data_IF_198200144188
#
_entry.id   IF_198200144188
#
_cell.length_a   1.000
_cell.length_b   1.000
_cell.length_c   1.000
_cell.angle_alpha   90.00
_cell.angle_beta   90.00
_cell.angle_gamma   90.00
#
_symmetry.space_group_name_H-M   'P 1'
#
loop_
_entity.id
_entity.type
_entity.pdbx_description
1 polymer ?
#
# COMPACT_ATOMS: atom_id res chain seq x y z
N UNK A 1 10.10 -23.54 -1.12
CA UNK A 1 10.82 -22.90 -2.16
C UNK A 1 10.62 -21.06 -1.86
N UNK A 2 9.20 -20.92 -1.56
CA UNK A 2 8.72 -19.33 -0.79
C UNK A 2 9.75 -19.24 0.29
N UNK A 3 10.16 -20.08 1.59
CA UNK A 3 10.90 -19.73 2.27
C UNK A 3 12.44 -19.32 2.27
N UNK A 4 13.21 -20.13 1.43
CA UNK A 4 14.18 -20.10 0.54
C UNK A 4 14.31 -18.46 0.28
N UNK A 5 13.36 -17.93 -0.54
CA UNK A 5 13.47 -17.25 -1.32
C UNK A 5 12.70 -16.05 -0.42
N UNK A 6 12.14 -15.89 0.67
CA UNK A 6 11.58 -15.43 1.93
C UNK A 6 12.97 -14.80 2.38
N UNK A 7 13.73 -16.01 2.93
CA UNK A 7 14.78 -15.53 3.65
C UNK A 7 15.91 -14.91 2.57
N UNK A 8 16.04 -15.38 1.33
CA UNK A 8 17.15 -14.67 1.03
C UNK A 8 16.62 -12.91 0.53
N UNK A 9 15.16 -12.67 0.55
CA UNK A 9 14.99 -11.39 0.51
C UNK A 9 15.21 -10.62 1.74
N UNK A 10 15.01 -11.33 3.16
CA UNK A 10 14.70 -10.48 4.33
C UNK A 10 16.44 -10.31 4.48
N UNK A 11 17.58 -11.07 4.28
CA UNK A 11 19.11 -11.05 4.29
C UNK A 11 19.38 -10.10 2.86
N UNK A 12 18.49 -9.34 2.66
CA UNK A 12 19.58 -8.39 1.20
C UNK A 12 19.43 -6.66 1.95
N UNK A 13 20.27 -5.98 2.40
CA UNK A 13 19.98 -4.75 2.86
C UNK A 13 18.74 -3.65 2.39
N UNK A 14 18.31 -4.23 1.23
CA UNK A 14 17.48 -2.91 0.62
C UNK A 14 16.63 -3.47 1.06
N UNK A 15 15.64 -4.60 1.68
CA UNK A 15 14.27 -4.26 2.55
C UNK A 15 14.56 -3.98 3.47
N UNK A 16 15.83 -3.71 4.12
CA UNK A 16 15.66 -3.25 5.77
C UNK A 16 15.67 -1.29 5.43
N UNK A 17 16.58 -1.23 4.14
CA UNK A 17 16.37 0.19 3.92
C UNK A 17 14.70 0.69 3.43
N UNK A 18 14.22 -0.09 2.89
CA UNK A 18 12.80 0.12 2.66
C UNK A 18 11.79 -0.07 3.66
N UNK A 19 11.95 -0.72 4.46
CA UNK A 19 11.23 -0.60 5.88
C UNK A 19 11.40 0.37 6.61
N UNK A 20 12.98 0.64 7.19
CA UNK A 20 13.34 1.98 7.74
C UNK A 20 13.32 3.33 7.47
N UNK A 21 13.01 3.22 6.07
CA UNK A 21 12.71 4.48 5.05
C UNK A 21 11.41 5.08 5.55
N UNK A 22 10.40 3.88 5.31
CA UNK A 22 9.02 3.87 5.86
C UNK A 22 9.04 4.01 7.29
N UNK A 23 9.64 3.52 8.26
CA UNK A 23 9.83 3.49 9.33
C UNK A 23 10.05 5.32 10.09
N UNK A 24 11.17 5.52 9.52
CA UNK A 24 11.72 6.84 9.95
C UNK A 24 10.95 8.03 8.91
N UNK A 25 10.15 8.14 8.13
CA UNK A 25 9.21 9.06 7.61
C UNK A 25 7.77 8.84 8.08
N UNK A 26 7.20 7.64 8.78
CA UNK A 26 6.19 8.13 9.51
C UNK A 26 6.52 8.67 10.58
N UNK A 27 7.14 7.73 11.53
CA UNK A 27 7.64 8.55 12.90
C UNK A 27 8.17 10.17 12.65
N UNK A 28 8.87 10.20 11.57
CA UNK A 28 8.53 11.93 11.38
C UNK A 28 7.55 12.36 11.36
N UNK A 29 6.70 12.31 10.37
CA UNK A 29 5.16 12.92 10.33
C UNK A 29 4.24 12.59 11.09
N UNK A 30 4.40 12.18 12.06
CA UNK A 30 3.92 11.49 12.96
C UNK A 30 4.24 12.95 14.25
N UNK A 31 5.68 13.02 14.30
CA UNK A 31 6.32 14.10 15.24
C UNK A 31 6.08 15.01 14.89
N UNK A 32 6.02 15.92 13.45
CA UNK A 32 5.61 17.26 13.15
C UNK A 32 4.39 17.48 13.42
N UNK A 33 3.46 16.47 12.65
CA UNK A 33 1.90 16.78 13.16
C UNK A 33 1.66 16.64 14.00
N UNK A 34 2.45 15.48 15.55
CA UNK A 34 1.44 16.23 16.50
C UNK A 34 1.94 17.11 17.31
N UNK A 35 3.51 17.89 16.94
CA UNK A 35 4.14 18.96 17.77
C UNK A 35 2.75 20.50 16.76
N UNK A 36 2.77 20.46 16.07
CA UNK A 36 2.15 21.39 15.22
C UNK A 36 0.91 21.36 15.07
N UNK A 37 0.12 20.53 15.30
CA UNK A 37 -1.37 20.36 15.08
C UNK A 37 -2.07 20.95 16.60
N UNK A 38 -1.81 21.81 17.16
CA UNK A 38 -2.52 22.23 18.48
C UNK A 38 -3.94 21.83 18.85
N UNK A 39 -3.97 20.67 19.08
CA UNK A 39 -5.73 20.60 18.89
C UNK A 39 -7.00 20.82 17.73
N UNK A 40 -6.06 21.16 16.32
CA UNK A 40 -7.09 21.07 15.23
C UNK A 40 -7.45 19.85 14.74
N UNK A 41 -8.94 19.67 14.21
CA UNK A 41 -8.79 18.86 13.10
C UNK A 41 -8.10 18.47 12.14
N UNK A 42 -7.70 17.58 11.64
CA UNK A 42 -6.70 17.20 10.42
C UNK A 42 -7.70 16.31 9.44
N UNK A 43 -8.01 17.03 8.91
CA UNK A 43 -8.46 16.08 7.25
C UNK A 43 -7.82 15.05 7.01
N UNK A 44 -8.26 14.00 6.94
CA UNK A 44 -7.93 12.63 6.40
C UNK A 44 -9.13 12.37 5.21
N UNK A 45 -8.08 12.56 3.97
CA UNK A 45 -8.89 12.81 2.59
C UNK A 45 -10.00 13.31 2.39
N UNK A 46 -10.99 13.32 1.91
CA UNK A 46 -12.30 13.79 1.51
C UNK A 46 -13.27 13.83 2.42
N UNK A 47 -13.80 12.46 3.61
CA UNK A 47 -14.36 12.00 4.25
C UNK A 47 -14.69 12.10 5.72
N UNK A 48 -13.20 12.54 6.61
CA UNK A 48 -13.37 12.68 7.47
C UNK A 48 -12.21 13.97 8.13
N UNK A 49 -12.39 14.19 9.69
CA UNK A 49 -11.40 14.22 10.01
C UNK A 49 -10.19 13.61 11.60
N UNK A 50 -9.62 13.83 12.14
CA UNK A 50 -9.10 13.49 12.97
C UNK A 50 -8.36 14.85 13.79
N UNK A 51 -8.89 14.45 15.40
CA UNK A 51 -7.61 15.70 16.44
C UNK A 51 -6.20 14.76 16.51
N UNK A 52 -5.40 15.27 16.00
CA UNK A 52 -4.00 14.48 16.17
C UNK A 52 -3.66 14.22 17.35
N UNK A 53 -3.48 15.26 18.57
CA UNK A 53 -3.24 14.87 19.37
C UNK A 53 -4.53 14.54 20.69
N UNK A 54 -5.05 13.72 20.35
CA UNK A 54 -6.53 13.08 21.01
C UNK A 54 -5.78 11.27 21.33
N UNK A 55 -5.24 10.69 20.84
CA UNK A 55 -4.65 9.40 20.86
C UNK A 55 -3.46 9.01 20.13
N UNK A 56 -2.96 7.73 20.78
CA UNK A 56 -1.75 7.31 20.00
C UNK A 56 -1.96 6.73 18.54
N UNK A 57 -3.43 6.51 18.19
CA UNK A 57 -3.89 5.60 17.40
C UNK A 57 -4.61 6.33 15.90
N UNK A 58 -4.75 7.52 16.13
CA UNK A 58 -4.51 8.87 15.36
C UNK A 58 -3.71 8.69 14.41
N UNK A 59 -2.46 8.54 15.25
CA UNK A 59 -1.30 9.04 14.77
C UNK A 59 -0.88 7.42 13.85
N UNK A 60 -1.43 6.53 13.83
CA UNK A 60 -0.91 5.61 12.80
C UNK A 60 -1.92 5.68 11.94
N UNK A 61 -2.69 6.25 11.75
CA UNK A 61 -3.95 6.03 10.68
C UNK A 61 -3.65 7.56 9.70
N UNK A 62 -3.22 8.75 9.92
CA UNK A 62 -2.81 9.69 9.46
C UNK A 62 -0.73 9.36 8.89
N UNK A 63 -0.33 8.55 9.84
CA UNK A 63 0.99 8.30 9.11
C UNK A 63 0.74 6.99 7.65
N UNK A 64 -0.39 6.11 7.73
CA UNK A 64 -1.09 5.61 6.65
C UNK A 64 -1.31 6.48 5.44
N UNK A 65 -2.02 7.51 5.47
CA UNK A 65 -2.65 8.02 5.14
C UNK A 65 -1.32 9.14 4.35
N UNK A 66 -0.76 9.76 5.33
CA UNK A 66 0.00 10.26 4.54
C UNK A 66 1.26 9.75 3.44
N UNK A 67 1.59 8.27 4.09
CA UNK A 67 2.44 7.46 3.04
C UNK A 67 1.74 6.78 2.02
N UNK A 68 0.88 7.04 1.99
CA UNK A 68 -0.54 6.15 0.51
C UNK A 68 -0.58 6.74 -0.27
N UNK A 69 0.33 8.47 -0.62
CA UNK A 69 0.19 9.12 -1.40
C UNK A 69 1.49 8.33 -2.84
N UNK A 70 2.50 8.24 -1.82
CA UNK A 70 3.83 8.00 -2.82
C UNK A 70 4.80 6.78 -2.27
N UNK A 71 4.84 7.37 -0.67
CA UNK A 71 5.92 5.64 -0.60
C UNK A 71 5.44 4.60 -0.39
N UNK A 72 4.10 3.96 0.16
CA UNK A 72 3.45 2.86 -0.10
C UNK A 72 3.60 2.48 -1.23
N UNK A 73 3.25 2.66 -2.29
CA UNK A 73 2.94 2.93 -3.67
C UNK A 73 4.54 2.21 -3.97
N UNK A 74 5.22 3.28 -3.85
CA UNK A 74 6.89 2.98 -4.10
C UNK A 74 7.35 1.91 -3.37
N UNK A 75 7.34 1.35 -2.46
CA UNK A 75 7.70 0.36 -1.72
C UNK A 75 7.13 -1.03 -2.46
N UNK A 76 5.64 -0.66 -2.54
CA UNK A 76 4.82 -2.38 -3.28
C UNK A 76 5.49 -2.23 -4.94
N UNK A 77 6.33 -1.17 -5.53
CA UNK A 77 6.95 -1.48 -6.73
C UNK A 77 8.12 -1.79 -6.44
N UNK A 78 8.96 -1.44 -5.76
CA UNK A 78 10.18 -1.77 -5.39
C UNK A 78 10.14 -3.81 -5.37
N UNK A 79 9.10 -4.04 -3.96
CA UNK A 79 9.21 -5.48 -4.02
C UNK A 79 8.61 -6.23 -5.17
N UNK A 80 7.81 -5.62 -5.65
CA UNK A 80 7.36 -6.38 -7.17
C UNK A 80 7.79 -6.07 -8.13
N UNK A 81 8.72 -5.20 -8.66
CA UNK A 81 9.44 -5.49 -9.65
C UNK A 81 11.22 -5.36 -9.77
N UNK A 82 11.49 -5.33 -8.43
CA UNK A 82 12.87 -6.13 -8.30
C UNK A 82 12.77 -7.65 -8.01
N UNK A 83 11.72 -8.39 -8.55
CA UNK A 83 11.23 -9.69 -7.92
C UNK A 83 11.97 -10.77 -8.69
N UNK A 84 11.92 -10.25 -10.23
CA UNK A 84 12.10 -10.97 -11.30
C UNK A 84 13.71 -10.03 -12.31
N UNK A 85 13.47 -8.99 -12.56
CA UNK A 85 14.40 -7.97 -13.17
C UNK A 85 15.59 -7.52 -12.08
N UNK A 86 15.61 -7.96 -11.14
CA UNK A 86 16.67 -7.43 -10.16
C UNK A 86 17.95 -9.22 -10.21
N UNK A 87 17.10 -10.00 -10.19
CA UNK A 87 17.98 -11.55 -10.43
C UNK A 87 18.37 -11.58 -12.15
N UNK A 88 17.63 -10.68 -13.07
CA UNK A 88 18.08 -11.04 -14.47
C UNK A 88 19.16 -10.04 -14.66
N UNK A 89 19.04 -8.99 -13.80
CA UNK A 89 19.82 -7.80 -14.16
C UNK A 89 21.78 -8.38 -13.55
N UNK A 90 21.68 -9.64 -12.56
CA UNK A 90 22.61 -9.80 -11.70
C UNK A 90 22.92 -11.09 -12.25
N UNK A 91 22.68 -11.75 -13.81
CA UNK A 91 22.25 -12.90 -14.07
C UNK A 91 22.55 -13.84 -13.57
N UNK A 92 21.92 -13.84 -12.33
CA UNK A 92 21.28 -15.01 -11.09
C UNK A 92 20.21 -16.28 -11.74
N UNK A 93 19.52 -15.68 -12.47
CA UNK A 93 17.82 -16.07 -13.05
C UNK A 93 18.39 -17.61 -13.68
N UNK A 94 19.31 -17.27 -14.56
CA UNK A 94 20.40 -18.64 -15.37
C UNK A 94 20.33 -19.82 -14.72
N UNK A 95 20.58 -19.67 -13.88
CA UNK A 95 21.30 -20.41 -12.44
C UNK A 95 20.19 -21.17 -11.83
N UNK A 96 19.17 -20.33 -11.23
CA UNK A 96 18.09 -20.40 -10.82
C UNK A 96 17.14 -21.44 -11.53
N UNK A 97 17.33 -21.10 -13.00
CA UNK A 97 15.90 -22.11 -13.87
C UNK A 97 16.43 -23.34 -14.66
N UNK A 98 18.46 -23.16 -14.44
CA UNK A 98 18.80 -24.40 -14.80
C UNK A 98 18.13 -25.52 -13.89
N UNK A 99 18.17 -25.23 -12.46
CA UNK A 99 17.43 -26.38 -11.66
C UNK A 99 16.26 -27.02 -12.42
N UNK A 100 15.80 -28.43 -11.94
CA UNK A 100 14.52 -29.39 -12.27
C UNK A 100 13.57 -28.63 -11.49
N UNK A 101 12.92 -27.31 -12.15
CA UNK A 101 12.23 -26.74 -11.02
C UNK A 101 11.37 -26.07 -12.45
N UNK A 102 9.63 -26.06 -12.56
CA UNK A 102 9.07 -25.34 -13.28
C UNK A 102 8.89 -23.76 -13.05
N UNK A 103 9.06 -23.23 -14.38
CA UNK A 103 9.18 -21.75 -14.30
C UNK A 103 8.13 -21.05 -13.63
N UNK A 104 6.57 -21.82 -13.65
CA UNK A 104 5.92 -21.22 -12.74
C UNK A 104 5.79 -21.12 -11.20
N UNK A 105 6.28 -22.41 -10.67
CA UNK A 105 6.90 -22.32 -9.46
C UNK A 105 7.41 -21.39 -8.96
N UNK A 106 8.72 -20.84 -9.62
CA UNK A 106 9.38 -20.20 -9.21
C UNK A 106 9.03 -18.80 -9.39
N UNK A 107 8.10 -18.29 -10.70
CA UNK A 107 7.49 -16.68 -10.61
C UNK A 107 6.47 -16.52 -9.19
N UNK A 108 5.75 -18.04 -9.14
CA UNK A 108 4.68 -17.76 -8.03
C UNK A 108 5.41 -17.81 -6.73
N UNK A 109 6.57 -18.46 -6.23
CA UNK A 109 7.26 -18.13 -5.12
C UNK A 109 8.06 -16.76 -4.91
N UNK A 110 8.17 -16.21 -6.23
CA UNK A 110 8.02 -14.72 -6.33
C UNK A 110 7.23 -13.95 -5.63
N UNK A 111 6.58 -13.93 -6.46
CA UNK A 111 5.13 -13.35 -6.24
C UNK A 111 4.81 -13.34 -4.66
N UNK A 112 3.97 -14.51 -3.84
CA UNK A 112 3.79 -14.81 -2.94
C UNK A 112 4.89 -13.68 -1.89
N UNK A 113 5.92 -13.99 -2.36
CA UNK A 113 7.05 -13.33 -0.99
C UNK A 113 6.83 -11.65 -1.27
N UNK A 114 7.13 -11.67 -2.46
CA UNK A 114 6.79 -9.99 -2.83
C UNK A 114 5.67 -9.32 -2.05
N UNK A 115 4.26 -9.89 -2.11
CA UNK A 115 3.27 -9.29 -2.08
C UNK A 115 3.35 -9.69 -0.17
N UNK A 116 3.95 -10.48 0.70
CA UNK A 116 4.09 -10.19 1.73
C UNK A 116 5.25 -9.49 2.36
N UNK A 117 5.80 -9.24 1.91
CA UNK A 117 6.83 -8.05 1.96
C UNK A 117 6.08 -6.63 1.77
N UNK A 118 5.07 -6.47 0.98
CA UNK A 118 4.57 -5.52 0.65
C UNK A 118 3.60 -5.43 1.48
N UNK A 119 2.81 -6.23 2.15
CA UNK A 119 2.28 -6.50 3.21
C UNK A 119 2.97 -5.97 4.29
N UNK A 120 3.83 -6.38 4.45
CA UNK A 120 5.14 -6.10 5.46
C UNK A 120 5.30 -4.78 5.94
N UNK A 121 5.62 -4.09 4.89
CA UNK A 121 5.90 -2.60 4.32
C UNK A 121 4.68 -1.79 5.29
N UNK A 122 3.28 -1.92 4.68
CA UNK A 122 1.64 -1.45 5.28
C UNK A 122 1.79 -1.28 6.68
N UNK A 123 1.91 -2.70 7.84
CA UNK A 123 2.34 -2.87 8.39
C UNK A 123 3.43 -2.22 9.39
N UNK A 124 4.44 -2.23 9.12
CA UNK A 124 5.34 -0.98 9.18
C UNK A 124 4.85 0.30 9.26
N UNK A 125 4.31 0.95 8.75
CA UNK A 125 3.92 2.17 8.33
C UNK A 125 2.77 2.20 9.63
N UNK A 126 2.00 1.36 9.78
CA UNK A 126 1.09 1.79 10.99
C UNK A 126 1.17 1.30 12.07
N UNK A 127 2.59 0.26 12.44
CA UNK A 127 2.78 0.05 13.73
C UNK A 127 3.98 1.20 14.20
N UNK A 128 4.62 1.68 13.29
CA UNK A 128 5.63 3.02 13.89
C UNK A 128 4.71 4.10 14.05
N UNK A 129 3.56 4.41 12.90
CA UNK A 129 2.79 5.59 13.44
C UNK A 129 1.97 5.10 14.60
N UNK A 130 1.46 4.31 14.95
CA UNK A 130 0.98 4.09 16.32
C UNK A 130 1.64 3.71 17.68
N UNK A 131 3.07 3.17 17.43
CA UNK A 131 3.84 3.35 18.38
C UNK A 131 4.36 4.90 18.60
N UNK A 132 4.79 5.54 17.97
CA UNK A 132 5.18 7.44 17.46
C UNK A 132 4.23 7.60 18.28
N UNK A 133 3.08 7.67 18.02
CA UNK A 133 1.59 8.39 18.47
C UNK A 133 1.53 8.17 20.39
N UNK A 134 1.38 6.35 20.61
CA UNK A 134 1.59 6.48 21.47
C UNK A 134 2.88 6.85 22.99
N UNK A 135 4.08 6.58 22.52
CA UNK A 135 5.00 7.28 23.37
C UNK A 135 4.82 8.87 23.34
N UNK A 136 3.87 9.37 22.34
CA UNK A 136 3.98 11.05 22.34
C UNK A 136 2.46 11.70 22.78
N UNK A 137 1.18 10.95 23.14
CA UNK A 137 -0.28 11.35 23.13
C UNK A 137 -0.52 10.01 24.20
N UNK A 138 0.02 9.03 24.24
CA UNK A 138 -0.58 7.39 25.02
C UNK A 138 -1.77 7.32 24.61
N UNK A 139 -2.40 6.62 25.65
CA UNK A 139 -3.56 5.45 25.19
C UNK A 139 -4.82 6.00 25.50
N UNK A 140 -5.42 6.51 24.48
CA UNK A 140 -6.70 7.23 24.38
C UNK A 140 -8.13 6.70 23.54
N UNK A 141 -8.92 6.63 23.60
CA UNK A 141 -9.73 6.69 22.66
C UNK A 141 -9.28 7.54 21.01
N UNK A 142 -9.74 6.79 20.01
CA UNK A 142 -9.73 6.99 18.33
C UNK A 142 -11.19 7.81 18.68
N UNK A 143 -11.21 9.25 18.05
CA UNK A 143 -12.15 9.93 17.91
C UNK A 143 -11.72 10.36 16.43
N UNK A 144 -12.73 9.86 15.57
CA UNK A 144 -13.00 10.07 14.18
C UNK A 144 -14.35 11.32 13.81
N UNK A 145 -13.78 12.36 12.93
CA UNK A 145 -15.03 13.41 12.99
C UNK A 145 -15.84 13.19 11.77
N UNK A 146 -16.90 12.72 11.54
CA UNK A 146 -17.62 12.37 10.03
C UNK A 146 -17.87 13.70 9.82
N UNK A 147 -17.67 14.38 8.32
CA UNK A 147 -17.52 15.38 7.08
C UNK A 147 -18.82 15.25 6.83
N UNK A 148 -19.50 14.09 5.96
CA UNK A 148 -20.08 13.97 5.38
C UNK A 148 -21.50 13.81 5.80
N UNK A 149 -21.43 13.28 7.25
CA UNK A 149 -22.61 13.07 8.29
C UNK A 149 -23.18 14.57 8.93
N UNK A 150 -22.27 15.48 9.12
CA UNK A 150 -22.34 16.58 9.83
C UNK A 150 -23.20 17.62 9.17
N UNK A 151 -24.43 17.58 10.01
CA UNK A 151 -25.27 18.35 9.92
C UNK A 151 -24.70 19.59 10.61
N UNK A 152 -24.84 21.15 10.49
CA UNK A 152 -25.35 22.25 11.05
C UNK A 152 -25.00 22.31 12.66
N UNK A 153 -26.04 21.36 13.31
CA UNK A 153 -26.11 20.95 14.30
C UNK A 153 -25.67 19.59 15.05
N UNK A 154 -25.29 18.81 14.49
CA UNK A 154 -24.50 17.27 15.31
C UNK A 154 -23.14 17.11 14.59
N UNK A 155 -21.83 17.49 14.34
CA UNK A 155 -20.98 16.90 14.32
C UNK A 155 -20.58 15.05 14.34
N UNK A 156 -21.19 14.48 13.67
CA UNK A 156 -20.98 13.03 13.27
C UNK A 156 -19.41 12.83 13.81
N UNK A 157 -19.63 12.52 15.49
CA UNK A 157 -18.18 12.17 16.50
C UNK A 157 -18.77 10.55 16.06
N UNK A 158 -17.44 9.89 15.68
CA UNK A 158 -17.43 8.29 16.28
C UNK A 158 -16.16 8.14 17.14
N UNK A 159 -16.36 7.69 18.40
CA UNK A 159 -15.25 7.24 18.95
C UNK A 159 -15.10 5.44 19.07
N UNK A 160 -13.92 5.50 18.85
CA UNK A 160 -13.28 3.65 19.07
C UNK A 160 -12.68 3.74 20.19
N UNK A 161 -13.18 2.97 21.61
CA UNK A 161 -11.97 2.63 22.14
C UNK A 161 -10.79 1.85 21.50
N UNK A 162 -9.83 1.69 22.24
CA UNK A 162 -8.61 1.79 21.90
C UNK A 162 -8.56 -0.23 21.07
N UNK A 163 -9.12 -1.02 21.80
CA UNK A 163 -9.34 -2.01 21.13
C UNK A 163 -10.08 -2.65 19.98
N UNK A 164 -10.69 -1.83 19.81
CA UNK A 164 -11.96 -1.56 18.57
C UNK A 164 -11.07 -0.60 17.17
N UNK A 165 -9.93 0.68 18.11
CA UNK A 165 -9.19 0.68 16.58
C UNK A 165 -7.93 -0.10 16.19
N UNK A 166 -7.23 -0.67 16.94
CA UNK A 166 -6.80 -2.08 16.55
C UNK A 166 -7.23 -2.33 15.67
N UNK A 167 -8.19 -2.88 15.67
CA UNK A 167 -9.28 -4.06 14.97
C UNK A 167 -9.55 -3.24 13.41
N UNK A 168 -10.33 -1.86 13.39
CA UNK A 168 -10.13 -1.21 12.70
C UNK A 168 -8.93 -0.54 11.24
N UNK A 169 -7.85 -0.30 12.57
CA UNK A 169 -6.36 -0.80 11.68
C UNK A 169 -5.63 -1.36 10.92
N UNK A 170 -6.12 -2.88 11.72
CA UNK A 170 -5.69 -3.93 10.98
C UNK A 170 -6.04 -3.74 10.14
N UNK A 171 -7.61 -3.71 10.04
CA UNK A 171 -8.49 -4.00 8.73
C UNK A 171 -7.67 -2.92 7.66
N UNK A 172 -7.75 -2.04 8.12
CA UNK A 172 -7.09 -0.56 6.81
C UNK A 172 -5.91 -1.19 6.27
N UNK A 173 -4.57 -1.98 7.05
CA UNK A 173 -3.91 -2.52 5.93
C UNK A 173 -4.15 -3.22 5.64
N UNK A 174 -5.35 -4.31 5.44
CA UNK A 174 -5.53 -5.65 4.42
C UNK A 174 -6.08 -4.66 3.16
N UNK A 175 -7.23 -4.00 4.17
CA UNK A 175 -7.75 -3.02 2.71
C UNK A 175 -6.92 -2.19 1.64
N UNK A 176 -5.81 -1.64 2.82
CA UNK A 176 -5.02 -0.48 1.85
C UNK A 176 -3.63 -1.53 1.16
N UNK A 177 -3.61 -2.35 1.39
CA UNK A 177 -2.87 -3.84 0.73
C UNK A 177 -3.27 -3.97 -0.65
N UNK A 178 -4.51 -4.34 -0.43
CA UNK A 178 -5.43 -4.66 -1.38
C UNK A 178 -5.52 -3.51 -2.49
N UNK A 179 -5.92 -2.36 -2.27
CA UNK A 179 -5.56 -0.86 -3.17
C UNK A 179 -4.28 -0.80 -3.85
N UNK A 180 -3.55 -1.52 -3.52
CA UNK A 180 -1.67 -1.68 -4.04
C UNK A 180 -1.71 -2.83 -4.96
N UNK A 181 -2.68 -3.77 -5.13
CA UNK A 181 -2.70 -5.30 -5.89
C UNK A 181 -2.17 -4.54 -7.50
N UNK A 182 -3.13 -3.55 -8.13
CA UNK A 182 -2.54 -3.06 -9.35
C UNK A 182 -1.31 -2.54 -9.70
N UNK A 183 -0.77 -1.59 -8.97
CA UNK A 183 0.44 -1.40 -8.71
C UNK A 183 1.42 -2.88 -8.40
N UNK A 184 1.28 -3.07 -8.03
CA UNK A 184 1.83 -4.30 -7.69
C UNK A 184 1.95 -5.51 -8.95
N UNK A 185 0.67 -5.70 -9.44
CA UNK A 185 0.94 -6.24 -10.48
C UNK A 185 1.59 -5.81 -11.76
N UNK A 186 1.53 -4.74 -11.99
CA UNK A 186 2.32 -3.61 -13.07
C UNK A 186 2.93 -3.67 -13.06
N UNK A 187 3.99 -3.37 -11.97
CA UNK A 187 5.71 -3.93 -11.29
C UNK A 187 6.15 -5.08 -11.78
N UNK A 188 5.22 -5.98 -11.31
CA UNK A 188 5.76 -7.46 -11.63
C UNK A 188 5.73 -7.86 -13.63
N UNK A 189 4.76 -7.37 -13.89
CA UNK A 189 4.67 -6.70 -15.46
C UNK A 189 5.69 -6.64 -16.12
N UNK A 190 6.08 -5.34 -15.90
CA UNK A 190 7.28 -4.71 -16.18
C UNK A 190 8.63 -5.23 -15.71
N UNK A 191 8.71 -6.39 -14.86
CA UNK A 191 9.72 -6.66 -14.12
C UNK A 191 10.13 -7.86 -14.76
N UNK A 192 9.21 -8.69 -15.45
CA UNK A 192 9.23 -9.49 -16.20
C UNK A 192 9.11 -9.29 -17.73
N UNK A 193 9.34 -8.12 -18.14
CA UNK A 193 9.83 -7.81 -19.72
C UNK A 193 11.13 -6.98 -19.37
N UNK A 194 11.86 -6.91 -18.91
CA UNK A 194 12.98 -5.86 -18.20
C UNK A 194 14.40 -6.49 -17.59
N UNK A 195 15.35 -6.47 -17.80
CA UNK A 195 16.61 -6.64 -17.20
C UNK A 195 17.22 -5.79 -15.97
N UNK A 196 15.89 -4.33 -16.35
CA UNK A 196 16.51 -3.43 -15.15
C UNK A 196 15.55 -3.07 -13.91
N UNK A 197 16.16 -3.46 -13.11
CA UNK A 197 15.35 -3.33 -11.52
C UNK A 197 14.77 -2.19 -11.98
N UNK A 198 15.50 -1.01 -11.74
CA UNK A 198 15.08 0.38 -12.21
C UNK A 198 13.95 0.66 -13.00
N UNK A 199 13.81 0.42 -13.96
CA UNK A 199 12.95 0.63 -14.74
C UNK A 199 11.37 -0.53 -14.48
N UNK A 200 11.97 -1.23 -14.33
CA UNK A 200 10.21 -2.29 -13.41
C UNK A 200 9.65 -1.39 -12.43
N UNK A 201 10.47 -0.74 -11.29
CA UNK A 201 10.43 0.19 -10.35
C UNK A 201 9.85 1.13 -10.88
N UNK A 202 10.37 1.82 -11.42
CA UNK A 202 9.75 3.32 -12.16
C UNK A 202 7.98 3.04 -13.17
N UNK A 203 8.12 1.91 -13.66
CA UNK A 203 6.47 1.64 -14.34
C UNK A 203 5.97 1.44 -13.41
N UNK A 204 5.96 0.49 -12.68
CA UNK A 204 5.19 0.71 -11.34
C UNK A 204 4.58 1.63 -10.86
N UNK A 205 5.55 2.53 -10.38
CA UNK A 205 5.53 4.08 -9.74
C UNK A 205 4.58 5.12 -10.70
N UNK A 206 4.76 4.96 -11.64
CA UNK A 206 4.34 5.91 -13.21
C UNK A 206 2.95 5.41 -13.21
N UNK A 207 2.46 4.61 -13.21
CA UNK A 207 1.36 3.57 -13.40
C UNK A 207 0.27 3.70 -12.09
N UNK A 208 0.79 4.32 -11.14
CA UNK A 208 0.33 4.91 -9.68
C UNK A 208 0.30 6.28 -10.03
N UNK A 209 0.75 6.82 -10.10
CA UNK A 209 1.17 8.49 -10.52
C UNK A 209 -0.43 8.89 -11.78
N UNK A 210 0.05 8.04 -12.54
CA UNK A 210 -0.62 8.36 -13.79
C UNK A 210 -2.10 8.28 -13.68
N UNK A 211 -2.73 7.00 -13.19
CA UNK A 211 -3.90 6.76 -12.53
C UNK A 211 -4.50 7.83 -11.41
N UNK A 212 -4.09 8.18 -10.83
CA UNK A 212 -4.19 9.12 -9.73
C UNK A 212 -4.25 10.62 -10.32
N UNK A 213 -3.35 11.29 -11.22
CA UNK A 213 -3.36 12.37 -12.35
C UNK A 213 -4.99 12.33 -13.08
N UNK A 214 -5.35 11.04 -13.70
CA UNK A 214 -6.53 11.33 -14.32
C UNK A 214 -7.56 11.54 -13.96
N UNK A 215 -7.73 10.43 -12.47
CA UNK A 215 -8.55 11.24 -11.79
C UNK A 215 -9.18 12.59 -11.81
N UNK A 216 -8.39 13.70 -11.44
CA UNK A 216 -7.99 15.03 -11.86
C UNK A 216 -8.34 15.73 -12.60
N UNK A 217 -8.26 15.10 -14.09
CA UNK A 217 -8.80 15.94 -15.23
C UNK A 217 -10.18 15.71 -15.48
N UNK A 218 -11.00 17.45 -15.45
CA UNK A 218 -12.04 17.39 -15.61
C UNK A 218 -12.54 16.69 -17.32
N UNK A 219 -13.61 16.20 -17.01
CA UNK A 219 -14.36 15.48 -18.25
C UNK A 219 -14.06 13.88 -18.33
N UNK A 220 -13.12 13.66 -17.55
CA UNK A 220 -12.78 12.03 -17.22
C UNK A 220 -13.56 11.64 -16.25
N UNK A 221 -14.55 12.13 -15.65
CA UNK A 221 -14.80 11.81 -14.38
C UNK A 221 -15.92 10.53 -14.42
N UNK A 222 -16.23 9.89 -15.90
CA UNK A 222 -17.01 8.59 -16.01
C UNK A 222 -15.86 6.96 -16.03
N UNK A 223 -15.01 7.94 -16.03
CA UNK A 223 -13.36 6.66 -15.90
C UNK A 223 -12.95 6.38 -14.89
N UNK A 224 -13.47 7.28 -14.14
CA UNK A 224 -12.53 7.73 -12.52
C UNK A 224 -12.88 6.16 -11.39
N UNK A 225 -14.19 5.80 -11.63
CA UNK A 225 -14.40 4.62 -10.77
C UNK A 225 -13.47 3.16 -11.17
N UNK A 226 -13.41 3.20 -12.55
CA UNK A 226 -12.64 2.18 -13.06
C UNK A 226 -10.80 2.40 -13.09
N UNK A 227 -10.47 3.66 -12.49
CA UNK A 227 -9.03 3.40 -12.34
C UNK A 227 -8.96 2.83 -11.60
N UNK A 228 -7.25 2.27 -11.21
CA UNK A 228 -6.94 1.40 -9.80
C UNK A 228 -6.80 2.13 -9.09
N UNK A 229 -6.18 3.44 -9.04
CA UNK A 229 -5.63 4.47 -8.25
C UNK A 229 -6.28 5.68 -8.33
N UNK A 230 -6.77 5.88 -7.27
CA UNK A 230 -8.12 7.18 -7.55
C UNK A 230 -8.52 7.59 -6.03
N UNK A 231 -8.24 9.30 -5.88
CA UNK A 231 -8.18 9.69 -4.45
C UNK A 231 -9.92 9.13 -3.84
N UNK A 232 -10.81 8.89 -4.68
CA UNK A 232 -12.17 8.25 -4.00
C UNK A 232 -11.70 6.64 -3.69
N UNK A 233 -11.34 6.06 -4.77
CA UNK A 233 -11.19 4.37 -4.11
C UNK A 233 -9.85 4.48 -3.00
N UNK A 234 -9.02 5.46 -2.83
CA UNK A 234 -7.93 5.27 -1.45
C UNK A 234 -8.73 6.07 -0.27
N UNK A 235 -9.87 7.01 -0.57
CA UNK A 235 -10.85 7.38 0.72
C UNK A 235 -11.87 6.23 1.29
N UNK A 236 -12.09 5.23 0.55
CA UNK A 236 -13.12 4.38 1.07
C UNK A 236 -12.74 3.23 2.07
N UNK A 237 -11.03 3.36 2.25
CA UNK A 237 -10.28 2.57 3.52
C UNK A 237 -11.18 3.50 4.53
N UNK A 238 -11.54 4.56 4.69
CA UNK A 238 -11.63 5.88 5.67
C UNK A 238 -12.68 5.35 6.07
N UNK A 239 -13.83 4.69 5.34
CA UNK A 239 -15.29 4.36 6.01
C UNK A 239 -15.02 3.61 7.08
N UNK A 240 -14.00 2.55 6.98
CA UNK A 240 -13.97 1.94 7.81
C UNK A 240 -13.95 2.20 8.86
N UNK A 241 -13.34 3.38 9.66
CA UNK A 241 -13.76 4.13 10.58
C UNK A 241 -14.80 4.67 11.22
N UNK A 242 -16.02 4.89 10.59
CA UNK A 242 -16.79 5.58 10.76
C UNK A 242 -17.50 4.72 11.89
N UNK A 243 -18.47 5.08 12.53
CA UNK A 243 -19.81 4.37 13.03
C UNK A 243 -21.44 4.89 13.03
N UNK A 244 -22.11 3.86 11.71
CA UNK A 244 -22.15 2.47 11.30
C UNK A 244 -20.89 2.78 10.17
N UNK A 245 -20.03 1.45 10.45
CA UNK A 245 -19.10 1.36 9.33
C UNK A 245 -19.52 1.01 7.50
N UNK A 246 -19.06 1.90 6.72
CA UNK A 246 -19.54 2.19 5.61
C UNK A 246 -18.56 1.13 4.69
N UNK A 247 -19.18 0.12 4.28
CA UNK A 247 -18.64 -1.09 3.33
C UNK A 247 -19.20 -0.51 1.95
N UNK A 248 -20.08 0.45 1.72
CA UNK A 248 -20.08 0.32 0.60
C UNK A 248 -19.52 0.44 -0.94
N UNK A 249 -18.43 0.97 -0.93
CA UNK A 249 -17.34 1.29 -1.73
C UNK A 249 -16.22 -0.08 -1.71
N UNK A 250 -16.41 -0.63 -0.73
CA UNK A 250 -15.33 -2.20 -0.86
C UNK A 250 -15.09 -2.73 -1.93
N UNK A 251 -16.69 -3.34 -2.08
CA UNK A 251 -16.96 -4.13 -3.22
C UNK A 251 -16.70 -3.88 -4.75
N UNK A 252 -16.64 -2.56 -4.81
CA UNK A 252 -16.48 -1.84 -6.10
C UNK A 252 -14.79 -1.69 -6.27
N UNK A 253 -14.29 -1.32 -5.23
CA UNK A 253 -12.84 -1.57 -5.45
C UNK A 253 -12.31 -2.61 -5.41
N UNK A 254 -12.53 -3.55 -4.97
CA UNK A 254 -11.99 -5.27 -4.80
C UNK A 254 -12.15 -5.70 -5.78
N UNK A 255 -13.48 -5.68 -6.92
CA UNK A 255 -13.27 -6.12 -8.35
C UNK A 255 -12.46 -5.15 -9.44
N UNK A 256 -12.44 -3.72 -9.19
CA UNK A 256 -11.32 -3.26 -9.78
C UNK A 256 -9.87 -3.69 -9.55
N UNK A 257 -9.64 -3.83 -8.56
CA UNK A 257 -8.38 -4.14 -7.98
C UNK A 257 -7.77 -5.66 -8.79
N UNK A 258 -9.22 -6.94 -8.70
CA UNK A 258 -9.18 -7.86 -8.64
C UNK A 258 -8.78 -7.73 -10.28
N UNK A 259 -10.17 -7.08 -11.54
CA UNK A 259 -9.76 -7.16 -12.45
C UNK A 259 -8.57 -6.66 -13.34
N UNK A 260 -7.80 -5.73 -12.62
CA UNK A 260 -6.42 -4.68 -12.93
C UNK A 260 -5.13 -6.38 -12.54
N UNK A 261 -5.73 -6.79 -11.10
CA UNK A 261 -4.33 -7.68 -11.00
C UNK A 261 -4.53 -8.95 -12.33
N UNK A 262 -6.18 -9.65 -12.55
CA UNK A 262 -5.43 -10.72 -13.68
C UNK A 262 -5.34 -10.12 -15.12
N UNK A 263 -5.64 -8.98 -15.58
CA UNK A 263 -5.14 -8.50 -16.85
C UNK A 263 -3.66 -8.40 -17.23
N UNK A 264 -2.74 -7.85 -15.95
CA UNK A 264 -1.48 -7.96 -15.48
C UNK A 264 -1.08 -9.19 -15.51
N UNK A 265 -1.32 -9.87 -14.16
CA UNK A 265 -0.67 -10.94 -14.14
C UNK A 265 -0.19 -12.02 -15.08
N UNK A 266 -1.34 -11.78 -15.82
CA UNK A 266 -1.74 -13.25 -16.89
C UNK A 266 -0.54 -13.09 -17.87
N UNK A 267 -0.60 -12.00 -18.12
CA UNK A 267 0.39 -11.47 -19.30
C UNK A 267 1.95 -11.62 -18.77
N UNK A 268 1.91 -11.26 -17.26
CA UNK A 268 3.43 -11.61 -16.80
C UNK A 268 4.06 -13.03 -16.64
N UNK A 269 3.06 -13.94 -16.30
CA UNK A 269 3.08 -15.09 -16.50
C UNK A 269 3.28 -15.93 -17.60
N UNK A 270 2.65 -15.25 -18.68
CA UNK A 270 2.84 -15.87 -20.44
C UNK A 270 4.55 -14.99 -20.76
N UNK A 271 4.50 -14.31 -20.31
CA UNK A 271 6.00 -13.62 -21.16
C UNK A 271 7.15 -13.93 -20.33
N UNK A 272 6.98 -15.02 -18.89
CA UNK A 272 8.38 -15.54 -18.15
C UNK A 272 8.38 -16.57 -18.32
N UNK A 273 6.76 -17.52 -19.04
CA UNK A 273 7.14 -18.77 -19.78
C UNK A 273 7.91 -19.00 -20.73
N UNK A 274 7.64 -17.88 -21.78
CA UNK A 274 8.38 -17.85 -22.95
C UNK A 274 9.76 -17.18 -23.08
N UNK A 275 9.90 -16.73 -22.13
CA UNK A 275 11.32 -15.98 -21.87
C UNK A 275 12.63 -16.26 -22.03
N UNK A 276 13.63 -16.77 -23.80
CA UNK A 276 14.51 -16.69 -23.65
C UNK A 276 15.49 -16.24 -22.76
N UNK A 277 16.17 -17.45 -21.85
CA UNK A 277 17.65 -17.07 -21.25
C UNK A 277 18.84 -17.14 -21.57
N UNK A 278 18.95 -17.25 -22.81
CA UNK A 278 20.60 -17.36 -23.52
C UNK A 278 20.86 -16.48 -24.47
N UNK A 279 20.16 -15.49 -24.49
CA UNK A 279 20.78 -13.94 -24.97
C UNK A 279 21.12 -13.12 -23.87
#
# INVERSE_FOLDING_TARGET
>A
MIVVELIKQIRRPRAWIVFGVLAGVAAVVTLIIGLTSAGTPERIGNWGSVVPNSSGFTMGLIALNSLLLFLIPLAVAIFAGESVAGEAGWGTLRYLLARPVSRERVLTSKVVVAAVLSLAAVVVVVVTGVLSGLLAFGWHPLAVLDLQHSTAFSTGQSTLTPLAAIGHLSLAVVVVTGTMLSTFAFALLCSTLTDRAFSAVAGGVLFGLVSRSLDNIPGLHALTPWLPLTDKGTDVWNGIFFQPTDWSGLPHLALVQVVYAVILLLPAFVVFRRRDILS
#
